data_IF_724587564700
#
_entry.id   IF_724587564700
#
_cell.length_a   1.000
_cell.length_b   1.000
_cell.length_c   1.000
_cell.angle_alpha   90.00
_cell.angle_beta   90.00
_cell.angle_gamma   90.00
#
_symmetry.space_group_name_H-M   'P 1'
#
loop_
_entity.id
_entity.type
_entity.pdbx_description
1 polymer ?
#
# COMPACT_ATOMS: atom_id res chain seq x y z
N UNK A 1 54.51 17.86 -5.64
CA UNK A 1 55.32 18.62 -5.78
C UNK A 1 56.67 18.71 -5.78
N UNK A 2 56.42 20.01 -6.15
CA UNK A 2 56.15 21.36 -6.03
C UNK A 2 55.26 22.19 -7.39
N UNK A 3 54.48 23.32 -6.55
CA UNK A 3 53.89 24.49 -7.01
C UNK A 3 54.39 24.60 -8.52
N UNK A 4 53.17 25.96 -9.16
CA UNK A 4 52.53 26.97 -7.98
C UNK A 4 51.76 27.70 -8.97
N UNK A 5 50.77 28.65 -8.04
CA UNK A 5 49.44 29.52 -8.58
C UNK A 5 50.00 30.62 -9.34
N UNK A 6 49.25 31.41 -9.84
CA UNK A 6 48.83 32.94 -9.86
C UNK A 6 47.27 33.04 -11.02
N UNK A 7 46.66 33.74 -10.31
CA UNK A 7 45.74 34.89 -10.44
C UNK A 7 45.82 35.71 -11.84
N UNK A 8 44.01 36.13 -11.96
CA UNK A 8 43.62 37.30 -11.64
C UNK A 8 41.94 37.25 -12.63
N UNK A 9 41.85 38.40 -12.24
CA UNK A 9 40.46 38.78 -11.98
C UNK A 9 39.66 39.98 -12.98
N UNK A 10 37.90 39.83 -13.11
CA UNK A 10 37.66 40.85 -13.28
C UNK A 10 36.91 41.15 -14.58
N UNK A 11 35.33 41.91 -14.43
CA UNK A 11 34.32 42.57 -15.49
C UNK A 11 33.41 42.07 -16.37
N UNK A 12 32.08 41.83 -15.56
CA UNK A 12 31.19 43.08 -16.00
C UNK A 12 30.75 43.23 -16.89
N UNK A 13 29.48 42.80 -17.69
CA UNK A 13 28.74 44.12 -18.32
C UNK A 13 27.08 43.59 -18.98
N UNK A 14 26.42 44.08 -17.48
CA UNK A 14 24.98 44.24 -18.10
C UNK A 14 24.68 44.74 -19.58
N UNK A 15 23.29 44.44 -20.51
CA UNK A 15 22.87 45.30 -20.90
C UNK A 15 21.45 44.89 -21.30
N UNK A 16 20.34 45.30 -20.32
CA UNK A 16 19.16 45.97 -20.76
C UNK A 16 18.58 45.71 -22.18
N UNK A 17 17.67 45.23 -22.76
CA UNK A 17 16.46 46.22 -23.24
C UNK A 17 15.21 44.87 -23.70
N UNK A 18 14.13 46.11 -22.57
CA UNK A 18 12.60 45.88 -23.12
C UNK A 18 12.22 46.59 -24.11
N UNK A 19 11.42 45.50 -24.68
CA UNK A 19 9.66 46.08 -25.26
C UNK A 19 8.82 45.66 -25.62
N UNK A 20 7.66 45.40 -25.15
CA UNK A 20 6.08 45.00 -25.60
C UNK A 20 5.53 45.05 -26.45
N UNK A 21 4.37 44.59 -26.66
CA UNK A 21 3.02 44.51 -27.60
C UNK A 21 3.34 43.93 -28.71
N UNK A 22 2.76 43.71 -29.79
CA UNK A 22 1.11 43.17 -29.96
C UNK A 22 0.39 42.66 -30.18
N UNK A 23 -0.67 41.62 -29.84
CA UNK A 23 -1.54 40.77 -30.48
C UNK A 23 -2.56 41.51 -32.12
N UNK A 24 -2.48 40.17 -32.61
CA UNK A 24 -3.02 40.75 -33.97
C UNK A 24 -3.53 39.02 -34.27
N UNK A 25 -4.85 39.25 -34.32
CA UNK A 25 -5.63 38.18 -34.85
C UNK A 25 -5.99 37.12 -36.29
N UNK A 26 -5.77 36.43 -36.25
CA UNK A 26 -6.82 35.41 -37.02
C UNK A 26 -6.02 35.33 -39.09
N UNK A 27 -5.56 34.01 -39.13
CA UNK A 27 -6.67 33.69 -40.15
C UNK A 27 -6.04 31.85 -40.11
N UNK A 28 -6.59 31.27 -40.60
CA UNK A 28 -7.06 29.64 -40.84
C UNK A 28 -6.12 28.87 -42.13
N UNK A 29 -5.35 28.06 -41.35
CA UNK A 29 -4.87 27.15 -41.93
C UNK A 29 -5.23 25.56 -42.15
N UNK A 30 -6.08 24.97 -42.94
CA UNK A 30 -6.38 24.01 -42.77
C UNK A 30 -5.52 22.97 -42.84
N UNK A 31 -5.19 22.14 -41.27
CA UNK A 31 -4.36 20.70 -41.59
C UNK A 31 -5.53 19.58 -41.16
N UNK A 32 -5.83 18.86 -41.90
CA UNK A 32 -6.46 17.26 -41.35
C UNK A 32 -5.55 16.64 -40.32
N UNK A 33 -6.30 16.22 -39.14
CA UNK A 33 -5.99 15.45 -38.25
C UNK A 33 -5.53 14.16 -38.79
N UNK A 34 -5.09 13.36 -38.64
CA UNK A 34 -4.80 11.74 -39.11
C UNK A 34 -5.33 10.81 -37.94
N UNK A 35 -5.97 10.08 -38.33
CA UNK A 35 -6.81 9.63 -37.60
C UNK A 35 -6.09 8.32 -36.95
N UNK A 36 -5.73 9.15 -35.04
CA UNK A 36 -4.57 7.41 -34.13
C UNK A 36 -6.38 7.30 -33.19
N UNK A 37 -6.41 6.55 -32.67
CA UNK A 37 -7.71 6.09 -32.03
C UNK A 37 -7.87 6.97 -29.86
N UNK A 38 -7.91 8.52 -29.78
CA UNK A 38 -7.81 8.83 -28.74
C UNK A 38 -8.98 8.58 -28.21
N UNK A 39 -9.19 7.71 -27.30
CA UNK A 39 -10.27 7.81 -26.34
C UNK A 39 -10.59 8.88 -25.84
N UNK A 40 -12.04 9.23 -26.03
CA UNK A 40 -12.73 10.58 -25.27
C UNK A 40 -12.43 11.19 -24.18
N UNK A 41 -11.78 12.61 -24.00
CA UNK A 41 -11.24 12.81 -22.90
C UNK A 41 -12.52 12.69 -21.55
N UNK A 42 -11.69 12.27 -20.36
CA UNK A 42 -12.45 11.89 -19.27
C UNK A 42 -13.45 12.61 -18.76
N UNK A 43 -14.66 12.47 -18.63
CA UNK A 43 -15.80 13.32 -17.91
C UNK A 43 -15.86 14.63 -17.37
N UNK A 44 -16.06 15.67 -16.85
CA UNK A 44 -15.58 16.55 -16.16
C UNK A 44 -16.39 16.02 -14.87
N UNK A 45 -15.68 16.15 -13.59
CA UNK A 45 -15.56 15.84 -12.62
C UNK A 45 -16.61 15.72 -11.67
N UNK A 46 -17.65 16.65 -12.27
CA UNK A 46 -19.46 16.89 -11.91
C UNK A 46 -20.30 15.96 -12.20
N UNK A 47 -19.81 15.01 -13.33
CA UNK A 47 -20.57 14.06 -14.02
C UNK A 47 -20.11 12.94 -13.36
N UNK A 48 -19.41 12.70 -12.88
CA UNK A 48 -18.41 10.95 -12.50
C UNK A 48 -19.65 10.13 -11.26
N UNK A 49 -20.28 9.18 -10.94
CA UNK A 49 -20.97 8.79 -9.99
C UNK A 49 -19.84 9.15 -8.47
N UNK A 50 -20.61 9.50 -7.92
CA UNK A 50 -20.23 9.31 -6.26
C UNK A 50 -19.85 7.84 -6.10
N UNK A 51 -18.90 7.87 -5.44
CA UNK A 51 -18.17 6.45 -5.19
C UNK A 51 -18.26 6.80 -3.71
N UNK A 52 -19.11 6.12 -2.87
CA UNK A 52 -19.66 6.21 -1.63
C UNK A 52 -19.24 4.99 -1.01
N UNK A 53 -18.35 5.00 0.25
CA UNK A 53 -17.93 3.64 0.59
C UNK A 53 -18.68 4.08 2.35
N UNK A 54 -18.84 2.79 2.92
CA UNK A 54 -19.35 2.78 4.38
C UNK A 54 -18.27 1.98 5.20
N UNK A 55 -18.40 2.73 6.06
CA UNK A 55 -16.88 2.62 7.12
C UNK A 55 -17.26 2.73 9.02
N UNK A 56 -16.51 1.63 9.50
CA UNK A 56 -16.73 1.78 11.13
C UNK A 56 -15.41 1.55 11.70
N UNK A 57 -15.12 2.03 12.93
CA UNK A 57 -13.99 1.60 13.87
C UNK A 57 -14.10 -0.20 14.05
N UNK A 58 -12.69 -0.56 14.15
CA UNK A 58 -12.94 -1.86 14.19
C UNK A 58 -13.17 -2.06 16.02
N UNK A 59 -13.18 -1.39 16.44
CA UNK A 59 -13.43 -1.36 18.45
C UNK A 59 -14.74 -1.26 18.44
N UNK A 60 -15.47 -0.85 17.41
CA UNK A 60 -16.61 -0.47 17.45
C UNK A 60 -17.40 0.61 17.25
N UNK A 61 -18.19 1.88 15.78
CA UNK A 61 -18.24 2.53 16.33
C UNK A 61 -19.89 2.61 15.15
N UNK A 62 -20.79 3.89 15.50
CA UNK A 62 -21.61 3.72 14.49
C UNK A 62 -21.25 3.64 12.97
N UNK A 63 -22.08 3.50 11.69
CA UNK A 63 -21.25 3.49 10.60
C UNK A 63 -21.27 4.84 10.08
N UNK A 64 -20.08 5.24 9.56
CA UNK A 64 -19.48 6.30 8.47
C UNK A 64 -20.19 6.15 7.09
N UNK A 65 -20.08 7.39 6.53
CA UNK A 65 -20.23 7.39 5.06
C UNK A 65 -18.88 7.89 4.75
N UNK A 66 -18.37 7.55 3.26
CA UNK A 66 -16.90 8.55 3.43
C UNK A 66 -16.87 8.28 1.66
N UNK A 67 -16.66 9.67 0.83
CA UNK A 67 -16.45 9.53 -0.36
C UNK A 67 -15.10 10.56 -0.78
N UNK A 68 -15.02 10.72 -2.12
CA UNK A 68 -14.15 11.71 -2.79
C UNK A 68 -12.73 11.62 -2.29
N UNK A 69 -12.03 10.19 -2.13
CA UNK A 69 -10.48 9.92 -1.91
C UNK A 69 -9.93 9.48 -3.37
N UNK A 70 -8.87 9.62 -3.68
CA UNK A 70 -7.70 9.02 -4.65
C UNK A 70 -6.93 8.49 -4.20
N UNK A 71 -6.35 8.05 -2.81
CA UNK A 71 -5.34 7.70 -2.86
C UNK A 71 -5.75 7.26 -0.80
N UNK A 72 -4.85 6.43 -0.89
CA UNK A 72 -4.72 5.99 0.70
C UNK A 72 -4.56 6.83 2.06
N UNK A 73 -3.93 7.81 1.39
CA UNK A 73 -3.92 8.87 2.65
C UNK A 73 -4.70 10.07 2.70
N UNK A 74 -5.64 10.40 1.65
CA UNK A 74 -7.10 11.13 2.06
C UNK A 74 -8.07 9.83 2.13
N UNK A 75 -7.92 8.61 2.07
CA UNK A 75 -8.65 7.61 2.52
C UNK A 75 -9.15 7.94 3.83
N UNK A 76 -8.06 7.56 4.54
CA UNK A 76 -7.30 7.85 6.11
C UNK A 76 -7.71 9.46 6.55
N UNK A 77 -7.70 10.24 5.48
CA UNK A 77 -8.10 11.49 5.86
C UNK A 77 -9.82 11.83 5.84
N UNK A 78 -10.54 11.00 5.34
CA UNK A 78 -12.02 10.74 5.03
C UNK A 78 -12.78 10.41 6.72
N UNK A 79 -11.95 9.36 6.84
CA UNK A 79 -12.22 8.11 7.47
C UNK A 79 -12.44 9.01 9.04
N UNK A 80 -11.28 9.60 9.23
CA UNK A 80 -10.69 10.57 10.34
C UNK A 80 -11.64 11.78 10.50
N UNK A 81 -12.13 12.40 9.37
CA UNK A 81 -13.29 13.63 9.19
C UNK A 81 -14.23 12.78 10.13
N UNK A 82 -15.00 11.42 9.49
CA UNK A 82 -16.20 11.06 9.50
C UNK A 82 -16.08 10.82 11.30
N UNK A 83 -15.32 10.61 12.09
CA UNK A 83 -15.12 10.13 13.26
C UNK A 83 -14.64 10.88 14.14
N UNK A 84 -14.29 12.10 13.95
CA UNK A 84 -13.99 13.01 14.61
C UNK A 84 -12.36 12.33 15.00
N UNK A 85 -11.30 11.97 14.47
CA UNK A 85 -10.30 11.69 14.94
C UNK A 85 -9.23 12.26 13.82
N UNK A 86 -7.90 12.55 14.41
CA UNK A 86 -6.98 12.67 13.86
C UNK A 86 -6.26 11.31 12.39
N UNK A 87 -5.97 11.81 11.54
CA UNK A 87 -5.73 10.75 10.46
C UNK A 87 -4.67 9.68 10.86
N UNK A 88 -3.61 9.95 11.79
CA UNK A 88 -2.47 9.34 12.52
C UNK A 88 -2.73 8.51 13.69
N UNK A 89 -4.32 9.10 14.09
CA UNK A 89 -4.55 7.71 15.08
C UNK A 89 -4.90 6.07 13.74
N UNK A 90 -5.12 6.35 13.08
CA UNK A 90 -5.38 5.17 11.70
C UNK A 90 -4.29 4.44 11.84
N UNK A 91 -4.30 3.00 11.84
CA UNK A 91 -2.75 2.49 11.54
C UNK A 91 -3.32 1.36 10.34
N UNK A 92 -4.22 1.00 10.38
CA UNK A 92 -4.70 0.50 9.13
C UNK A 92 -6.23 0.36 8.62
N UNK A 93 -6.56 -0.30 7.38
CA UNK A 93 -7.87 -0.31 7.33
C UNK A 93 -8.31 -2.18 6.82
N UNK A 94 -9.02 -2.99 7.51
CA UNK A 94 -9.84 -4.48 6.48
C UNK A 94 -10.85 -4.27 5.90
N UNK A 95 -10.62 -5.00 4.80
CA UNK A 95 -12.34 -4.59 4.28
C UNK A 95 -13.23 -5.98 5.04
N UNK A 96 -14.64 -5.83 5.03
CA UNK A 96 -15.63 -6.61 5.41
C UNK A 96 -15.64 -7.50 6.76
N UNK A 97 -14.80 -6.99 7.42
CA UNK A 97 -13.97 -7.67 8.66
C UNK A 97 -13.79 -6.44 9.99
N UNK A 98 -13.92 -6.32 10.74
CA UNK A 98 -13.70 -6.09 12.02
C UNK A 98 -12.48 -6.35 13.44
N UNK A 99 -12.38 -7.89 12.77
CA UNK A 99 -11.01 -8.84 12.90
C UNK A 99 -10.11 -8.00 12.34
N UNK A 100 -8.66 -8.02 12.70
CA UNK A 100 -7.38 -8.32 12.72
C UNK A 100 -6.96 -9.66 11.89
N UNK A 101 -7.62 -9.00 10.07
CA UNK A 101 -7.92 -10.40 9.58
C UNK A 101 -6.61 -9.65 8.23
N UNK A 102 -5.50 -9.81 8.50
CA UNK A 102 -4.39 -10.28 7.31
C UNK A 102 -4.40 -10.36 5.90
N UNK A 103 -5.49 -11.32 5.58
CA UNK A 103 -5.90 -11.62 4.30
C UNK A 103 -7.16 -10.66 3.72
N UNK A 104 -7.82 -10.06 4.63
CA UNK A 104 -8.66 -8.89 4.09
C UNK A 104 -8.16 -7.43 4.49
N UNK A 105 -6.93 -7.39 4.64
CA UNK A 105 -6.02 -6.14 4.55
C UNK A 105 -6.53 -5.34 3.35
N UNK A 106 -6.59 -4.07 3.20
CA UNK A 106 -6.67 -2.89 2.36
C UNK A 106 -5.16 -3.27 1.92
N UNK A 107 -5.28 -3.97 0.31
CA UNK A 107 -4.45 -4.08 -0.43
C UNK A 107 -4.50 -3.37 -2.11
N UNK A 108 -4.77 -2.01 -1.84
CA UNK A 108 -4.82 -1.02 -2.79
C UNK A 108 -6.17 -1.70 -3.66
N UNK A 109 -7.08 -2.22 -3.67
CA UNK A 109 -8.16 -2.21 -4.16
C UNK A 109 -9.21 -2.38 -3.22
N UNK A 110 -10.41 -1.83 -3.60
CA UNK A 110 -12.20 -1.53 -2.81
C UNK A 110 -13.13 -2.01 -3.63
N UNK A 111 -13.80 -2.75 -3.58
CA UNK A 111 -14.68 -3.53 -3.95
C UNK A 111 -15.70 -2.06 -3.90
N UNK A 112 -17.07 -2.20 -4.79
CA UNK A 112 -17.85 -0.93 -4.69
C UNK A 112 -18.37 -1.14 -3.64
N UNK A 113 -18.67 -2.28 -3.38
CA UNK A 113 -19.62 -2.58 -2.18
C UNK A 113 -19.11 -2.80 -0.69
N UNK A 114 -17.43 -2.89 -0.63
CA UNK A 114 -17.08 -3.24 0.25
C UNK A 114 -17.34 -2.34 1.68
N UNK A 115 -16.89 -2.62 2.86
CA UNK A 115 -17.13 -2.65 3.80
C UNK A 115 -16.00 -2.06 4.60
N UNK A 116 -15.29 -0.94 5.08
CA UNK A 116 -13.89 -0.51 5.57
C UNK A 116 -13.84 -0.10 6.94
N UNK A 117 -13.24 -1.33 7.70
CA UNK A 117 -12.88 -1.51 9.31
C UNK A 117 -11.81 -0.55 9.49
N UNK A 118 -11.78 0.42 10.19
CA UNK A 118 -10.31 1.40 10.64
C UNK A 118 -10.22 0.95 11.76
N UNK A 119 -8.68 0.63 12.01
CA UNK A 119 -7.87 0.12 13.14
C UNK A 119 -7.07 0.67 13.81
N UNK A 120 -7.55 1.67 14.77
CA UNK A 120 -6.36 2.81 14.99
C UNK A 120 -5.95 2.51 16.31
N UNK A 121 -4.97 3.81 16.88
CA UNK A 121 -3.72 2.93 18.01
C UNK A 121 -5.04 2.64 19.05
N UNK A 122 -4.43 1.95 20.09
CA UNK A 122 -4.57 1.57 21.07
C UNK A 122 -2.83 1.36 22.51
N UNK A 123 -2.84 0.68 22.67
CA UNK A 123 -2.09 0.06 23.78
C UNK A 123 -0.50 0.28 23.27
N UNK A 124 0.32 1.38 23.80
CA UNK A 124 1.00 1.52 23.70
C UNK A 124 2.56 -0.01 23.85
N UNK A 125 3.13 -0.52 23.64
CA UNK A 125 4.25 -1.62 24.25
C UNK A 125 5.73 -1.53 23.96
N UNK A 126 6.50 -1.19 25.36
CA UNK A 126 8.12 -1.30 24.85
C UNK A 126 8.37 -2.83 25.72
N UNK A 127 9.17 -3.50 24.61
CA UNK A 127 9.65 -5.37 24.36
C UNK A 127 11.26 -5.04 23.75
N UNK A 128 11.71 -5.59 25.38
CA UNK A 128 13.25 -6.09 25.00
C UNK A 128 13.12 -7.47 24.05
N UNK A 129 13.63 -7.61 23.24
CA UNK A 129 14.10 -8.69 22.20
C UNK A 129 15.78 -9.14 22.24
N UNK A 130 15.85 -10.43 22.56
CA UNK A 130 17.09 -10.88 22.50
C UNK A 130 17.13 -12.02 20.96
N UNK A 131 18.39 -11.34 19.75
CA UNK A 131 18.26 -11.66 18.76
C UNK A 131 19.12 -12.92 18.36
N UNK A 132 18.17 -14.19 19.04
CA UNK A 132 18.73 -15.65 18.98
C UNK A 132 19.25 -16.09 17.13
N UNK A 133 18.75 -15.61 16.53
CA UNK A 133 18.69 -16.19 15.17
C UNK A 133 18.72 -14.88 14.31
N UNK A 134 19.41 -15.28 12.79
CA UNK A 134 19.64 -14.32 11.98
C UNK A 134 18.06 -13.61 11.62
N UNK A 135 17.15 -14.28 11.22
CA UNK A 135 15.91 -13.81 11.25
C UNK A 135 15.20 -13.86 12.44
N UNK A 136 14.00 -12.97 12.59
CA UNK A 136 13.23 -12.93 13.75
C UNK A 136 11.88 -13.65 13.37
N UNK A 137 11.78 -14.33 12.12
CA UNK A 137 10.40 -14.68 11.99
C UNK A 137 9.48 -13.64 11.55
N UNK A 138 9.40 -12.14 11.70
CA UNK A 138 8.72 -11.22 11.28
C UNK A 138 8.35 -10.94 9.51
N UNK A 139 6.96 -10.88 9.55
CA UNK A 139 6.68 -10.20 8.40
C UNK A 139 6.18 -8.84 8.42
N UNK A 140 7.09 -7.76 7.79
CA UNK A 140 6.53 -6.23 8.00
C UNK A 140 5.68 -6.02 6.67
N UNK A 141 4.44 -5.46 6.94
CA UNK A 141 3.62 -4.54 5.71
C UNK A 141 3.94 -3.01 6.26
N UNK A 142 2.97 -2.12 5.26
CA UNK A 142 2.61 -0.64 5.85
C UNK A 142 1.68 -0.44 5.23
N UNK A 143 0.52 0.88 5.76
CA UNK A 143 -0.34 1.03 5.59
C UNK A 143 0.03 2.36 4.23
N UNK A 144 0.87 2.27 3.40
CA UNK A 144 1.08 3.38 2.24
C UNK A 144 0.84 4.86 3.24
N UNK A 145 0.84 5.24 4.40
CA UNK A 145 0.70 6.46 5.27
C UNK A 145 1.40 6.58 6.06
N UNK A 146 2.83 6.14 5.90
CA UNK A 146 3.89 6.00 7.34
C UNK A 146 3.92 5.02 8.23
N UNK A 147 2.92 4.07 8.49
CA UNK A 147 2.38 3.13 9.43
C UNK A 147 3.24 1.29 8.82
N UNK A 148 4.49 1.32 9.63
CA UNK A 148 5.04 -0.15 9.37
C UNK A 148 4.04 -1.32 10.26
N UNK A 149 3.26 -2.81 10.01
CA UNK A 149 2.97 -3.11 11.06
C UNK A 149 3.40 -4.64 10.70
N UNK A 150 2.79 -5.71 12.32
CA UNK A 150 3.40 -6.86 11.70
C UNK A 150 2.13 -7.46 10.64
N UNK A 151 2.17 -7.94 9.86
CA UNK A 151 1.39 -9.28 8.87
C UNK A 151 1.56 -10.65 9.32
N UNK A 152 2.39 -10.99 9.70
CA UNK A 152 3.01 -12.16 9.82
C UNK A 152 3.62 -12.13 11.27
N UNK A 153 3.54 -13.45 11.93
CA UNK A 153 4.96 -13.81 12.95
C UNK A 153 4.92 -15.76 12.36
N UNK A 154 6.33 -15.68 12.23
CA UNK A 154 6.25 -16.89 11.90
C UNK A 154 6.39 -17.63 13.05
N UNK A 155 5.56 -19.15 12.69
CA UNK A 155 5.78 -20.22 14.26
C UNK A 155 6.88 -20.63 14.58
N UNK A 156 7.04 -20.92 15.82
CA UNK A 156 8.81 -21.17 16.33
C UNK A 156 9.71 -20.59 15.94
N UNK A 157 9.58 -19.07 16.08
CA UNK A 157 10.66 -18.07 15.37
C UNK A 157 11.12 -17.12 17.21
N UNK A 158 12.21 -16.53 16.80
CA UNK A 158 12.51 -15.84 18.03
C UNK A 158 11.22 -15.06 18.77
N UNK A 159 10.59 -14.01 17.61
CA UNK A 159 9.55 -13.30 18.11
C UNK A 159 8.25 -14.07 18.63
N UNK A 160 7.82 -15.32 18.03
CA UNK A 160 6.65 -16.27 18.49
C UNK A 160 6.96 -16.91 19.83
N UNK A 161 8.35 -16.75 20.39
CA UNK A 161 8.61 -16.87 21.63
C UNK A 161 8.17 -15.50 22.28
N UNK A 162 7.93 -14.55 22.01
CA UNK A 162 7.76 -13.25 23.03
C UNK A 162 6.08 -12.84 22.59
N UNK A 163 5.50 -13.80 23.07
CA UNK A 163 3.58 -13.42 23.41
C UNK A 163 3.33 -12.44 23.71
N UNK A 164 3.71 -11.02 23.86
CA UNK A 164 3.31 -9.83 23.99
C UNK A 164 3.46 -8.94 22.80
N UNK A 165 4.05 -9.81 21.53
CA UNK A 165 3.97 -9.13 20.21
C UNK A 165 3.03 -10.07 19.47
N UNK A 166 2.19 -9.32 18.58
CA UNK A 166 0.91 -9.34 17.94
C UNK A 166 0.61 -9.24 16.27
N UNK A 167 0.04 -9.74 15.83
CA UNK A 167 -0.01 -9.75 14.52
C UNK A 167 -0.98 -8.47 14.55
N UNK A 168 -0.83 -6.93 13.53
CA UNK A 168 -0.83 -5.71 13.60
C UNK A 168 -0.44 -5.04 14.31
N UNK A 169 0.43 -5.23 15.59
CA UNK A 169 0.67 -4.31 15.92
C UNK A 169 1.88 -3.24 15.29
N UNK A 170 1.40 -1.82 15.00
CA UNK A 170 2.64 -0.92 14.82
C UNK A 170 4.00 -0.42 15.30
N UNK A 171 4.81 -0.63 14.72
CA UNK A 171 6.38 -0.56 14.91
C UNK A 171 6.16 1.09 14.98
N UNK A 172 6.71 1.87 16.34
CA UNK A 172 6.85 2.86 16.16
C UNK A 172 8.13 3.28 17.01
N UNK A 173 8.98 2.57 17.54
CA UNK A 173 10.62 2.58 17.23
C UNK A 173 11.43 1.69 17.33
N UNK A 174 12.55 1.41 16.67
CA UNK A 174 13.41 0.29 17.15
C UNK A 174 14.91 1.19 17.93
N UNK A 175 15.45 0.18 19.13
CA UNK A 175 16.65 0.84 19.72
C UNK A 175 16.50 2.32 20.18
N UNK A 176 15.01 3.17 19.86
CA UNK A 176 15.10 4.39 19.99
C UNK A 176 14.53 5.35 19.02
N UNK A 177 15.27 4.81 17.97
CA UNK A 177 15.31 5.25 16.50
C UNK A 177 13.84 5.41 16.28
N UNK A 178 13.37 6.81 15.83
CA UNK A 178 11.70 6.51 15.63
C UNK A 178 11.21 5.80 13.84
N UNK A 179 10.67 4.91 13.53
CA UNK A 179 10.34 4.94 12.37
C UNK A 179 9.29 5.20 11.54
N UNK A 180 8.55 6.07 12.11
CA UNK A 180 7.05 6.37 11.57
C UNK A 180 7.62 7.61 10.39
N UNK A 181 7.07 7.34 9.71
CA UNK A 181 7.29 7.51 8.40
C UNK A 181 8.04 6.83 6.95
N UNK A 182 8.72 6.15 7.39
CA UNK A 182 9.33 4.79 6.97
C UNK A 182 8.62 3.70 6.48
N UNK A 183 9.23 3.16 5.12
CA UNK A 183 8.28 2.17 4.45
C UNK A 183 8.25 0.90 5.19
N UNK A 184 7.40 -0.43 4.63
CA UNK A 184 7.62 -1.81 5.65
C UNK A 184 9.27 -2.07 4.82
N UNK A 185 9.67 -1.88 3.81
CA UNK A 185 11.21 -2.59 3.37
C UNK A 185 12.00 -2.03 4.47
N UNK A 186 12.22 -0.58 4.15
CA UNK A 186 13.55 0.10 5.36
C UNK A 186 13.36 -0.56 6.93
N UNK A 187 12.11 -0.72 7.41
CA UNK A 187 11.73 -1.11 8.43
C UNK A 187 12.32 -2.75 8.31
N UNK A 188 12.05 -3.49 7.43
CA UNK A 188 12.01 -5.04 8.05
C UNK A 188 13.81 -4.89 7.45
N UNK A 189 14.79 -4.23 6.93
CA UNK A 189 16.07 -4.17 6.36
C UNK A 189 16.50 -4.18 8.07
N UNK A 190 15.91 -3.16 8.58
CA UNK A 190 16.36 -2.38 9.68
C UNK A 190 16.08 -3.59 10.94
N UNK A 191 15.57 -4.74 10.55
CA UNK A 191 14.98 -5.33 11.70
C UNK A 191 16.02 -6.21 11.33
N UNK A 192 16.31 -6.82 9.64
CA UNK A 192 17.53 -7.49 9.83
C UNK A 192 18.57 -7.75 10.11
N UNK A 193 19.01 -6.33 9.84
CA UNK A 193 20.81 -6.08 10.02
C UNK A 193 20.73 -5.99 11.56
N UNK A 194 19.96 -6.08 12.70
CA UNK A 194 20.52 -5.93 14.12
C UNK A 194 21.70 -7.09 14.38
N UNK A 195 22.44 -6.53 15.21
CA UNK A 195 22.82 -7.66 15.31
C UNK A 195 22.75 -8.73 15.89
N UNK A 196 23.08 -10.22 15.86
CA UNK A 196 22.82 -11.71 16.47
C UNK A 196 23.21 -11.46 17.72
N UNK A 197 22.67 -12.17 18.56
CA UNK A 197 23.27 -12.44 19.99
C UNK A 197 23.17 -10.92 20.75
N UNK A 198 22.47 -10.26 20.45
CA UNK A 198 22.35 -8.87 21.17
C UNK A 198 20.64 -9.12 21.82
N UNK A 199 20.30 -7.90 22.55
CA UNK A 199 19.20 -7.64 22.76
C UNK A 199 18.81 -6.15 22.35
N UNK A 200 17.17 -5.91 21.49
CA UNK A 200 17.48 -4.77 21.20
C UNK A 200 15.56 -4.20 21.55
N UNK A 201 15.44 -3.36 22.07
CA UNK A 201 14.59 -2.77 22.11
C UNK A 201 13.33 -2.23 21.16
N UNK A 202 12.38 -2.44 20.90
CA UNK A 202 11.20 -2.13 20.03
C UNK A 202 9.29 -1.51 20.99
N UNK A 203 9.38 -0.53 20.11
CA UNK A 203 8.13 -0.03 20.66
C UNK A 203 7.20 -0.16 19.78
N UNK A 204 5.90 -0.70 20.27
CA UNK A 204 4.80 -1.31 19.86
C UNK A 204 3.73 -0.38 20.36
N UNK A 205 2.73 0.02 19.02
CA UNK A 205 1.10 0.23 19.08
C UNK A 205 -0.05 -0.73 18.66
N UNK A 206 -0.12 -1.41 19.98
CA UNK A 206 -1.32 -2.39 19.43
C UNK A 206 -2.83 -2.12 18.35
N UNK A 207 -3.39 -2.20 18.20
CA UNK A 207 -4.86 -1.60 17.34
C UNK A 207 -5.67 -2.22 18.62
N UNK A 208 -6.28 -0.80 18.81
CA UNK A 208 -7.72 -0.61 19.62
C UNK A 208 -8.28 -1.98 19.21
N UNK A 209 -8.51 -2.75 20.52
CA UNK A 209 -9.76 -4.21 19.51
C UNK A 209 -10.89 -3.71 20.80
N UNK A 210 -11.93 -4.47 20.26
CA UNK A 210 -13.67 -4.00 20.59
C UNK A 210 -12.96 -4.95 22.06
N UNK A 211 -13.74 -4.36 22.94
CA UNK A 211 -13.99 -5.12 24.16
C UNK A 211 -14.67 -6.32 23.85
N UNK A 212 -14.50 -7.35 24.27
CA UNK A 212 -15.11 -8.49 24.48
C UNK A 212 -16.08 -8.77 25.53
N UNK A 213 -15.90 -7.81 26.30
CA UNK A 213 -16.93 -7.54 27.96
C UNK A 213 -18.69 -7.31 27.60
N UNK A 214 -18.83 -7.26 26.79
CA UNK A 214 -20.43 -6.94 26.52
C UNK A 214 -20.75 -8.62 25.14
N UNK A 215 -20.71 -9.41 25.74
CA UNK A 215 -21.63 -10.53 25.66
C UNK A 215 -22.97 -10.28 26.09
N UNK A 216 -23.53 -10.38 24.89
CA UNK A 216 -25.23 -9.90 25.58
C UNK A 216 -25.59 -11.26 25.92
N UNK A 217 -25.66 -11.38 27.38
CA UNK A 217 -26.36 -11.70 28.45
C UNK A 217 -27.87 -12.50 27.31
N UNK A 218 -27.87 -13.67 27.04
CA UNK A 218 -28.53 -14.49 26.50
C UNK A 218 -30.00 -14.54 27.57
N UNK A 219 -31.02 -13.47 26.19
CA UNK A 219 -32.28 -13.05 26.47
C UNK A 219 -33.08 -13.79 25.34
N UNK A 220 -33.47 -14.75 25.15
CA UNK A 220 -34.02 -15.89 23.70
C UNK A 220 -35.31 -15.20 23.17
N UNK A 221 -35.69 -15.32 22.31
CA UNK A 221 -37.16 -15.02 21.65
C UNK A 221 -37.10 -14.18 20.56
N UNK A 222 -37.41 -14.52 19.18
CA UNK A 222 -37.66 -13.48 18.52
C UNK A 222 -37.80 -13.63 17.42
N UNK A 223 -37.81 -14.12 16.48
CA UNK A 223 -37.22 -14.34 15.18
C UNK A 223 -36.65 -13.24 14.11
N UNK A 224 -35.88 -13.33 13.43
CA UNK A 224 -35.07 -12.56 12.12
C UNK A 224 -34.92 -12.92 11.12
N UNK A 225 -34.81 -13.20 9.76
CA UNK A 225 -34.40 -13.98 8.49
C UNK A 225 -33.15 -14.33 8.70
N UNK A 226 -33.42 -15.76 7.70
CA UNK A 226 -31.68 -16.27 7.53
C UNK A 226 -31.69 -15.52 5.56
N UNK A 227 -31.17 -14.56 6.01
CA UNK A 227 -30.25 -14.00 4.65
C UNK A 227 -29.27 -15.15 3.84
N UNK A 228 -29.74 -16.37 3.81
CA UNK A 228 -29.65 -17.04 2.27
C UNK A 228 -29.25 -16.57 1.30
N UNK A 229 -28.25 -15.93 1.29
CA UNK A 229 -27.53 -15.41 -0.47
C UNK A 229 -26.79 -16.23 -1.43
N UNK A 230 -26.67 -17.22 -1.13
CA UNK A 230 -25.58 -18.03 -2.23
C UNK A 230 -26.26 -17.77 -3.86
N UNK A 231 -25.65 -16.94 -4.30
CA UNK A 231 -26.39 -16.44 -5.45
C UNK A 231 -24.85 -16.15 -6.52
N UNK A 232 -24.20 -17.36 -7.05
CA UNK A 232 -23.82 -17.73 -8.00
C UNK A 232 -24.32 -16.96 -8.78
N UNK A 233 -23.89 -15.95 -9.44
CA UNK A 233 -23.90 -15.71 -11.28
C UNK A 233 -24.40 -14.29 -11.33
N UNK A 234 -22.94 -13.50 -11.62
CA UNK A 234 -23.30 -11.69 -12.07
C UNK A 234 -21.67 -11.31 -12.52
N UNK A 235 -21.51 -11.78 -14.15
CA UNK A 235 -20.62 -10.88 -14.80
C UNK A 235 -19.58 -8.90 -14.05
N UNK A 236 -18.86 -8.89 -14.25
CA UNK A 236 -18.18 -7.45 -14.04
C UNK A 236 -18.76 -6.80 -12.69
N UNK A 237 -17.96 -7.25 -11.55
CA UNK A 237 -18.04 -6.56 -10.16
C UNK A 237 -16.52 -5.38 -10.34
N UNK A 238 -16.96 -4.21 -10.33
CA UNK A 238 -15.68 -3.01 -10.52
C UNK A 238 -15.37 -2.62 -8.90
N UNK A 239 -13.72 -2.47 -9.23
CA UNK A 239 -13.14 -2.31 -8.04
C UNK A 239 -12.50 -1.04 -8.49
N UNK A 240 -12.96 -0.44 -7.11
CA UNK A 240 -11.71 0.96 -7.17
C UNK A 240 -10.25 0.96 -6.83
N UNK A 241 -9.28 1.06 -7.80
CA UNK A 241 -8.03 0.59 -7.65
C UNK A 241 -7.22 2.35 -7.28
N UNK A 242 -6.60 2.05 -5.67
CA UNK A 242 -6.06 2.62 -5.46
C UNK A 242 -4.46 2.19 -5.18
N UNK A 243 -3.66 3.49 -6.27
CA UNK A 243 -2.48 3.11 -6.72
C UNK A 243 -0.96 4.02 -6.01
N UNK A 244 -0.10 3.43 -6.12
CA UNK A 244 1.03 4.20 -4.71
C UNK A 244 1.91 5.56 -5.73
N UNK A 245 1.44 5.00 -7.05
CA UNK A 245 2.04 6.53 -7.86
C UNK A 245 0.28 6.53 -9.01
N UNK A 246 -0.42 7.62 -9.29
CA UNK A 246 -1.03 7.76 -9.76
C UNK A 246 -2.50 7.94 -9.00
N UNK A 247 -3.13 8.35 -10.03
CA UNK A 247 -5.00 8.93 -9.35
C UNK A 247 -5.69 7.24 -9.49
N UNK A 248 -6.43 7.35 -8.30
CA UNK A 248 -7.27 5.84 -8.19
C UNK A 248 -8.63 6.09 -9.44
N UNK A 249 -8.54 4.89 -9.85
CA UNK A 249 -9.41 4.43 -11.31
C UNK A 249 -10.64 3.32 -11.03
N UNK A 250 -11.75 3.36 -11.65
CA UNK A 250 -12.38 2.53 -11.81
C UNK A 250 -12.02 1.27 -12.65
N UNK A 251 -11.75 -0.09 -12.35
CA UNK A 251 -11.20 -0.99 -12.50
C UNK A 251 -12.05 -2.52 -12.82
N UNK A 252 -12.21 -3.26 -13.70
CA UNK A 252 -12.49 -4.70 -13.55
C UNK A 252 -11.92 -5.43 -12.62
N UNK A 253 -12.53 -6.12 -11.78
CA UNK A 253 -11.89 -6.71 -10.79
C UNK A 253 -10.68 -7.71 -11.64
N UNK A 254 -9.72 -8.42 -10.66
CA UNK A 254 -8.76 -8.57 -11.53
C UNK A 254 -8.99 -10.02 -11.49
N UNK A 255 -8.27 -10.25 -12.32
CA UNK A 255 -8.92 -12.10 -12.87
C UNK A 255 -8.33 -13.18 -12.01
N UNK A 256 -8.82 -13.96 -11.71
CA UNK A 256 -8.23 -15.66 -11.11
C UNK A 256 -6.37 -15.82 -11.21
N UNK A 257 -6.59 -15.23 -12.36
CA UNK A 257 -5.14 -15.57 -13.30
C UNK A 257 -4.21 -14.08 -12.22
N UNK A 258 -4.40 -13.54 -11.95
CA UNK A 258 -3.96 -11.73 -11.93
C UNK A 258 -3.73 -11.94 -10.28
N UNK A 259 -4.70 -12.45 -9.80
CA UNK A 259 -4.81 -12.30 -8.34
C UNK A 259 -3.71 -13.72 -7.72
N UNK A 260 -3.84 -15.06 -8.53
CA UNK A 260 -2.97 -15.91 -8.45
C UNK A 260 -1.35 -15.76 -8.51
N UNK A 261 -1.34 -14.67 -10.16
CA UNK A 261 0.17 -14.52 -10.49
C UNK A 261 0.95 -13.28 -8.96
N UNK A 262 -0.03 -12.20 -8.24
CA UNK A 262 -0.20 -11.14 -7.45
C UNK A 262 0.55 -12.04 -5.97
N UNK A 263 -0.61 -13.05 -5.96
CA UNK A 263 0.24 -13.87 -4.76
C UNK A 263 1.59 -14.32 -4.50
N UNK A 264 1.74 -14.84 -5.57
CA UNK A 264 2.86 -15.67 -6.08
C UNK A 264 4.19 -14.66 -5.69
N UNK A 265 3.64 -13.39 -6.46
CA UNK A 265 5.19 -12.67 -6.05
C UNK A 265 4.78 -11.68 -4.68
N UNK A 266 3.95 -11.45 -4.22
CA UNK A 266 3.77 -11.26 -2.56
C UNK A 266 4.51 -12.58 -1.69
N UNK A 267 4.36 -13.51 -2.13
CA UNK A 267 5.21 -14.88 -1.45
C UNK A 267 6.79 -14.56 -1.66
N UNK A 268 6.65 -13.92 -2.97
CA UNK A 268 8.72 -13.88 -2.98
C UNK A 268 8.91 -12.96 -2.71
N UNK A 269 8.29 -11.60 -2.55
CA UNK A 269 8.49 -10.03 -1.14
C UNK A 269 8.73 -11.03 0.16
N UNK A 270 7.61 -11.88 0.70
CA UNK A 270 8.29 -12.13 1.91
C UNK A 270 9.30 -13.31 2.08
N UNK A 271 9.56 -14.02 1.31
CA UNK A 271 10.94 -14.71 1.03
C UNK A 271 12.28 -14.10 0.80
N UNK A 272 12.14 -13.52 0.15
CA UNK A 272 13.70 -13.10 -0.08
C UNK A 272 13.72 -11.22 0.88
N UNK A 273 12.57 -10.23 1.11
CA UNK A 273 12.94 -9.39 1.48
C UNK A 273 11.95 -9.41 3.33
N UNK A 274 11.43 -10.29 3.36
CA UNK A 274 10.49 -10.25 4.83
C UNK A 274 9.42 -9.12 4.87
N UNK A 275 9.13 -8.74 3.69
CA UNK A 275 7.68 -8.15 3.63
C UNK A 275 6.60 -8.38 2.69
N UNK A 276 5.51 -8.09 3.08
CA UNK A 276 4.24 -8.20 2.05
C UNK A 276 3.57 -6.69 2.15
N UNK A 277 3.59 -6.92 0.56
CA UNK A 277 2.76 -5.63 0.37
C UNK A 277 2.14 -5.70 -1.38
N UNK A 278 0.44 -5.97 -1.08
CA UNK A 278 -0.53 -6.79 -2.26
C UNK A 278 -0.34 -5.35 -3.09
N UNK A 279 -0.05 -4.36 -3.22
CA UNK A 279 -0.21 -3.44 -4.36
C UNK A 279 1.01 -3.23 -5.15
N UNK A 280 2.44 -3.25 -4.39
CA UNK A 280 3.29 -3.54 -5.11
C UNK A 280 3.58 -4.72 -5.76
N UNK A 281 3.00 -6.31 -5.24
CA UNK A 281 2.55 -7.20 -6.15
C UNK A 281 1.85 -7.04 -7.29
N UNK A 282 0.95 -6.41 -6.96
CA UNK A 282 -0.07 -5.89 -8.61
C UNK A 282 0.53 -5.04 -9.52
N UNK A 283 1.25 -3.98 -8.97
CA UNK A 283 2.19 -3.32 -9.61
C UNK A 283 3.42 -3.73 -10.52
N UNK A 284 4.06 -4.62 -10.10
CA UNK A 284 5.00 -5.87 -10.79
C UNK A 284 4.06 -6.63 -11.59
N UNK A 285 3.20 -7.48 -11.18
CA UNK A 285 2.81 -8.28 -12.10
C UNK A 285 2.00 -7.14 -13.61
N UNK A 286 1.47 -6.11 -13.52
CA UNK A 286 1.07 -5.32 -14.01
C UNK A 286 2.33 -4.99 -14.92
N UNK A 287 3.13 -4.20 -14.59
CA UNK A 287 4.32 -4.52 -15.45
C UNK A 287 5.07 -5.30 -16.91
N UNK A 288 4.58 -6.43 -15.81
CA UNK A 288 5.30 -7.64 -16.59
C UNK A 288 4.38 -8.49 -17.61
N UNK A 289 3.14 -7.72 -17.66
CA UNK A 289 2.36 -8.45 -18.76
C UNK A 289 2.19 -8.05 -20.09
N UNK A 290 3.06 -6.75 -20.17
CA UNK A 290 3.45 -6.71 -21.82
C UNK A 290 4.61 -6.70 -22.33
N UNK A 291 5.70 -7.21 -21.66
CA UNK A 291 7.01 -7.80 -21.50
C UNK A 291 7.19 -9.04 -22.02
N UNK A 292 8.12 -8.92 -23.31
CA UNK A 292 8.42 -10.25 -23.89
C UNK A 292 9.56 -10.96 -23.80
N UNK A 293 10.82 -10.35 -22.45
CA UNK A 293 11.88 -10.73 -21.81
C UNK A 293 11.61 -10.59 -20.46
N UNK A 294 13.14 -11.32 -19.60
CA UNK A 294 13.67 -11.14 -18.27
C UNK A 294 13.96 -9.48 -18.65
N UNK A 295 14.49 -9.23 -19.72
CA UNK A 295 15.87 -8.20 -19.25
C UNK A 295 14.37 -6.73 -19.72
N UNK A 296 13.48 -6.75 -20.59
CA UNK A 296 12.65 -5.81 -20.45
C UNK A 296 12.02 -5.27 -19.48
N UNK A 297 11.63 -6.54 -18.91
CA UNK A 297 10.81 -6.43 -17.68
C UNK A 297 11.57 -6.26 -16.29
N UNK A 298 13.22 -6.14 -16.35
CA UNK A 298 13.88 -5.96 -15.15
C UNK A 298 13.57 -4.24 -15.57
N UNK A 299 14.38 -3.89 -16.32
CA UNK A 299 14.43 -2.26 -17.08
C UNK A 299 13.34 -1.31 -16.72
N UNK A 300 12.07 -2.44 -16.79
CA UNK A 300 10.89 -1.80 -16.20
C UNK A 300 10.27 -1.38 -14.54
N UNK A 301 11.13 -2.43 -14.41
CA UNK A 301 10.75 -2.63 -12.71
C UNK A 301 11.35 -1.68 -12.30
N UNK A 302 12.86 -1.41 -12.98
CA UNK A 302 13.59 -0.13 -12.14
C UNK A 302 13.01 0.88 -12.37
N UNK A 303 12.64 1.08 -13.77
CA UNK A 303 11.92 2.32 -14.33
C UNK A 303 10.62 2.82 -13.05
N UNK A 304 9.91 1.77 -12.85
CA UNK A 304 8.66 2.08 -11.62
C UNK A 304 8.93 2.20 -10.16
N UNK A 305 9.94 0.88 -9.87
CA UNK A 305 10.80 0.42 -8.50
C UNK A 305 11.78 0.60 -8.29
N UNK A 306 12.66 1.48 -9.16
CA UNK A 306 13.92 1.73 -8.76
C UNK A 306 14.69 1.80 -7.60
N UNK A 307 13.26 2.78 -6.48
CA UNK A 307 13.78 2.73 -5.14
C UNK A 307 13.85 1.48 -3.95
N UNK A 308 13.68 0.30 -4.53
CA UNK A 308 13.70 -0.68 -3.62
C UNK A 308 15.08 -1.52 -3.65
N UNK A 309 14.98 -1.28 -5.19
CA UNK A 309 16.79 -2.29 -5.61
C UNK A 309 16.68 -3.51 -5.60
N UNK A 310 15.66 -4.33 -6.80
CA UNK A 310 15.34 -5.60 -6.26
C UNK A 310 17.02 -6.49 -6.64
N UNK A 311 17.23 -7.93 -5.66
CA UNK A 311 18.33 -8.42 -6.36
C UNK A 311 17.73 -9.12 -7.79
N UNK A 312 18.90 -9.55 -8.99
CA UNK A 312 18.83 -9.80 -9.74
C UNK A 312 17.81 -11.65 -10.23
N UNK A 313 18.25 -12.22 -9.04
CA UNK A 313 17.89 -13.59 -8.74
C UNK A 313 15.97 -13.40 -8.67
N UNK A 314 15.41 -12.36 -7.78
CA UNK A 314 14.28 -12.17 -7.61
C UNK A 314 13.65 -11.70 -8.78
N UNK A 315 13.89 -10.39 -9.33
CA UNK A 315 13.34 -10.09 -10.55
C UNK A 315 13.55 -11.22 -11.46
N UNK A 316 13.99 -12.40 -11.78
CA UNK A 316 14.63 -13.36 -12.97
C UNK A 316 12.91 -14.49 -12.26
N UNK A 317 12.65 -14.62 -10.27
CA UNK A 317 11.88 -15.63 -10.18
C UNK A 317 10.63 -14.58 -10.15
N UNK A 318 10.48 -13.50 -9.92
CA UNK A 318 8.90 -12.81 -10.30
C UNK A 318 8.86 -13.41 -11.40
N UNK A 319 9.84 -12.48 -12.49
CA UNK A 319 9.18 -13.29 -14.07
C UNK A 319 8.75 -14.39 -14.58
N UNK A 320 9.57 -15.62 -13.96
CA UNK A 320 8.85 -16.53 -14.01
C UNK A 320 7.77 -16.99 -13.33
N UNK A 321 7.29 -16.11 -12.15
CA UNK A 321 6.06 -16.54 -11.29
C UNK A 321 4.91 -15.57 -12.31
N UNK A 322 5.24 -14.48 -12.89
CA UNK A 322 4.29 -14.31 -14.12
C UNK A 322 4.08 -14.87 -15.33
N UNK A 323 5.33 -15.53 -15.74
CA UNK A 323 5.01 -15.97 -17.16
C UNK A 323 4.27 -17.71 -16.69
N UNK A 324 4.38 -18.12 -15.67
CA UNK A 324 3.73 -19.23 -15.51
C UNK A 324 2.72 -19.43 -14.97
N UNK A 325 1.90 -17.99 -14.12
CA UNK A 325 0.62 -17.55 -14.28
C UNK A 325 0.00 -17.65 -15.91
N UNK A 326 0.88 -16.98 -16.38
CA UNK A 326 0.60 -16.66 -18.27
C UNK A 326 -0.07 -17.94 -18.84
N UNK A 327 1.20 -19.12 -18.43
CA UNK A 327 0.86 -20.41 -19.10
C UNK A 327 -0.25 -21.72 -18.74
N UNK A 328 -0.79 -20.99 -17.33
CA UNK A 328 -1.88 -21.76 -16.87
C UNK A 328 -1.00 -23.03 -15.91
N UNK A 329 0.01 -22.65 -15.92
CA UNK A 329 0.82 -23.94 -15.11
C UNK A 329 1.23 -23.06 -13.21
N UNK A 330 0.25 -23.98 -12.87
CA UNK A 330 0.14 -23.77 -11.04
C UNK A 330 0.93 -24.77 -10.99
#
# INVERSE_FOLDING_TARGET
MPLGLRKKKNKSKESSNLVENEEVSGHASVGKPAVNGGGLPAPPASMRPKLVFHTQLAHGSPTGRIEGFTNVKELYGKIAEAFNLHPDEILFCTLNTHKIDMEKLLGGQIGLEDFIFAHIKGLKKEVEVYKAEEALGLTITDNGAGYAFIKRIKEGSVVDGVKVICVGDHVECINGKNIVGMRHFEVARMLKELPKDQSFTIKLVEPMKAFEMLEPRSRGGGGGGKLSGDGKIGTGRETLRLRSKGPATVEEMPSEFDEKAVKKVDDLLESYMGIRDTELAATMVEVGRDKKNPDEFAMALDEALGDFAFPDEFVFDVWGAIGDAKQGRF
#
